data_IF_502578437653
#
_entry.id   IF_502578437653
#
_cell.length_a   1.000
_cell.length_b   1.000
_cell.length_c   1.000
_cell.angle_alpha   90.00
_cell.angle_beta   90.00
_cell.angle_gamma   90.00
#
_symmetry.space_group_name_H-M   'P 1'
#
loop_
_entity.id
_entity.type
_entity.pdbx_description
1 polymer ?
#
# COMPACT_ATOMS: atom_id res chain seq x y z
N UNK A 1 1.73 11.48 -18.13
CA UNK A 1 1.14 10.96 -17.07
C UNK A 1 2.40 10.89 -16.04
N UNK A 2 1.91 11.60 -14.74
CA UNK A 2 3.04 12.28 -13.78
C UNK A 2 3.14 10.61 -13.30
N UNK A 3 4.57 10.24 -12.90
CA UNK A 3 4.58 8.71 -12.33
C UNK A 3 4.75 8.99 -10.94
N UNK A 4 3.89 9.02 -10.08
CA UNK A 4 4.04 8.98 -8.35
C UNK A 4 5.37 8.61 -8.09
N UNK A 5 6.29 9.61 -7.15
CA UNK A 5 7.37 9.07 -6.92
C UNK A 5 7.45 8.30 -5.58
N UNK A 6 8.28 7.66 -5.30
CA UNK A 6 8.66 6.75 -3.63
C UNK A 6 8.30 7.61 -2.49
N UNK A 7 9.30 8.76 -2.30
CA UNK A 7 8.81 9.45 -1.24
C UNK A 7 7.26 9.83 -1.23
N UNK A 8 6.12 10.07 -2.25
CA UNK A 8 5.01 10.31 -2.43
C UNK A 8 4.07 8.96 -2.26
N UNK A 9 4.51 8.08 -3.02
CA UNK A 9 3.64 7.00 -2.02
C UNK A 9 3.96 6.90 -0.66
N UNK A 10 5.08 6.68 0.31
CA UNK A 10 5.13 6.83 0.97
C UNK A 10 4.35 7.80 1.97
N UNK A 11 4.46 8.87 1.64
CA UNK A 11 4.05 9.85 2.68
C UNK A 11 2.12 9.56 2.59
N UNK A 12 1.52 9.08 1.35
CA UNK A 12 0.13 8.54 1.35
C UNK A 12 -0.24 7.36 2.36
N UNK A 13 0.92 6.38 1.96
CA UNK A 13 0.87 5.14 3.18
C UNK A 13 1.06 5.81 4.32
N UNK A 14 1.64 6.39 4.97
CA UNK A 14 1.31 7.16 6.13
C UNK A 14 0.90 8.08 6.93
N UNK A 15 -0.01 8.45 5.83
CA UNK A 15 -1.16 9.10 6.08
C UNK A 15 -2.29 8.83 6.01
N UNK A 16 -1.97 7.23 5.91
CA UNK A 16 -3.08 5.98 6.17
C UNK A 16 -4.39 6.16 4.36
N UNK A 17 -3.43 7.08 3.68
CA UNK A 17 -4.65 7.27 2.43
C UNK A 17 -4.97 6.20 1.71
N UNK A 18 -3.53 5.11 1.92
CA UNK A 18 -3.62 4.42 0.86
C UNK A 18 -2.92 2.44 1.63
N UNK A 19 -3.90 1.93 1.57
CA UNK A 19 -3.06 0.62 1.90
C UNK A 19 -1.83 0.18 1.88
N UNK A 20 -1.42 -0.91 2.50
CA UNK A 20 0.36 -1.60 2.51
C UNK A 20 -0.19 -1.50 0.97
N UNK A 21 -1.14 -2.80 0.76
CA UNK A 21 -0.82 -3.60 -0.58
C UNK A 21 -1.19 -2.76 -1.76
N UNK A 22 -1.76 -1.51 -1.72
CA UNK A 22 -1.95 -0.51 -2.87
C UNK A 22 -0.51 0.19 -2.96
N UNK A 23 0.22 0.65 -1.76
CA UNK A 23 1.65 1.53 -2.13
C UNK A 23 2.77 0.34 -2.83
N UNK A 24 2.54 -1.37 -2.53
CA UNK A 24 3.42 -2.22 -2.94
C UNK A 24 2.63 -2.14 -4.47
N UNK A 25 1.94 -2.13 -4.56
CA UNK A 25 1.47 -2.28 -6.68
C UNK A 25 1.92 -1.32 -6.99
N UNK A 26 1.65 0.17 -6.65
CA UNK A 26 2.09 1.52 -7.22
C UNK A 26 3.43 1.53 -7.34
N UNK A 27 4.54 0.87 -6.41
CA UNK A 27 5.97 1.19 -6.46
C UNK A 27 6.22 -0.30 -6.73
N UNK A 28 5.58 -1.18 -7.53
CA UNK A 28 5.98 -2.57 -8.82
C UNK A 28 6.78 -3.26 -7.40
N UNK A 29 6.18 -3.39 -6.21
CA UNK A 29 6.73 -4.29 -5.12
C UNK A 29 5.98 -5.50 -4.81
N UNK A 30 6.05 -6.75 -4.65
CA UNK A 30 5.35 -7.16 -3.75
C UNK A 30 5.40 -6.47 -2.38
N UNK A 31 4.18 -7.37 -2.41
CA UNK A 31 3.72 -7.29 -0.23
C UNK A 31 5.10 -7.29 0.32
N UNK A 32 5.72 -7.90 0.33
CA UNK A 32 6.93 -8.57 0.94
C UNK A 32 7.91 -7.65 0.87
N UNK A 33 8.13 -7.16 -0.53
CA UNK A 33 8.96 -6.17 -1.03
C UNK A 33 8.92 -5.07 -0.32
N UNK A 34 7.46 -4.78 -0.28
CA UNK A 34 7.40 -3.10 0.41
C UNK A 34 7.64 -3.28 1.93
N UNK A 35 7.19 -4.42 2.27
CA UNK A 35 7.60 -4.85 4.14
C UNK A 35 8.72 -4.59 4.40
N UNK A 36 9.32 -5.11 3.36
CA UNK A 36 11.22 -4.87 3.20
C UNK A 36 11.68 -3.93 3.50
N UNK A 37 10.89 -2.58 2.10
CA UNK A 37 11.94 -1.77 1.59
C UNK A 37 11.24 -0.56 2.94
N UNK A 38 9.90 -0.50 3.89
CA UNK A 38 9.54 0.01 5.20
C UNK A 38 10.47 -0.68 6.67
N UNK A 39 10.84 -2.12 6.37
CA UNK A 39 11.99 -1.99 7.46
C UNK A 39 13.71 -0.99 6.99
N UNK A 40 14.09 -1.61 5.72
CA UNK A 40 14.82 -0.56 5.07
C UNK A 40 14.93 0.97 5.27
N UNK A 41 14.15 1.18 5.79
CA UNK A 41 13.80 2.83 5.75
C UNK A 41 13.21 3.11 7.31
N UNK A 42 13.44 2.61 8.03
CA UNK A 42 12.75 2.12 9.65
C UNK A 42 11.08 3.07 9.84
N UNK A 43 10.21 2.69 8.47
CA UNK A 43 9.14 3.69 8.77
C UNK A 43 8.37 2.18 9.06
N UNK A 44 7.87 2.83 10.42
CA UNK A 44 6.48 1.11 11.29
C UNK A 44 5.63 1.05 10.38
N UNK A 45 5.75 -0.49 10.04
CA UNK A 45 4.22 -1.07 9.43
C UNK A 45 2.93 -0.29 10.29
N UNK A 46 2.20 0.40 9.36
CA UNK A 46 1.21 0.59 10.17
C UNK A 46 -0.19 0.16 9.22
N UNK A 47 -0.83 -0.79 10.79
CA UNK A 47 -1.86 -1.13 10.18
C UNK A 47 -2.87 -0.33 9.73
N UNK A 48 -3.22 0.23 8.22
CA UNK A 48 -4.58 0.88 8.22
C UNK A 48 -5.58 0.30 8.27
N UNK A 49 -6.82 0.31 9.61
CA UNK A 49 -7.76 0.19 9.20
C UNK A 49 -8.81 -0.05 8.33
N UNK A 50 -9.27 -0.81 7.66
CA UNK A 50 -9.81 -1.39 6.35
C UNK A 50 -10.34 0.20 5.87
N UNK A 51 -9.88 0.74 4.77
CA UNK A 51 -10.55 2.25 4.20
C UNK A 51 -11.72 1.48 3.37
N UNK A 52 -12.71 1.89 3.30
CA UNK A 52 -13.82 2.01 2.71
C UNK A 52 -13.89 0.61 2.26
N UNK A 53 -15.72 0.63 2.42
CA UNK A 53 -16.07 -1.23 1.87
C UNK A 53 -15.60 -1.25 0.24
N UNK A 54 -15.71 -0.47 -0.62
CA UNK A 54 -15.17 -0.58 -1.48
C UNK A 54 -13.99 -1.47 -2.35
N UNK A 55 -13.18 -0.86 -1.29
CA UNK A 55 -11.34 -1.41 -1.18
C UNK A 55 -11.56 -2.82 -0.84
N UNK A 56 -12.36 -3.10 0.34
CA UNK A 56 -12.74 -4.49 0.78
C UNK A 56 -13.59 -5.34 -0.32
N UNK A 57 -14.62 -5.15 -0.90
CA UNK A 57 -15.28 -5.59 -2.14
C UNK A 57 -15.11 -6.13 -3.07
N UNK A 58 -13.64 -4.99 -3.52
CA UNK A 58 -12.40 -5.10 -4.52
C UNK A 58 -11.64 -6.56 -4.06
N UNK A 59 -11.02 -6.28 -3.02
CA UNK A 59 -10.13 -7.54 -2.50
C UNK A 59 -10.83 -8.80 -2.50
N UNK A 60 -12.15 -8.91 -2.54
CA UNK A 60 -12.82 -10.10 -2.20
C UNK A 60 -13.20 -10.45 -3.67
N UNK A 61 -13.30 -10.32 -4.65
CA UNK A 61 -13.65 -10.62 -5.97
C UNK A 61 -12.69 -10.78 -6.34
N UNK A 62 -10.92 -10.42 -6.23
CA UNK A 62 -10.18 -11.37 -6.62
C UNK A 62 -9.43 -12.63 -5.96
N UNK A 63 -10.14 -12.37 -4.75
CA UNK A 63 -9.92 -14.07 -4.03
C UNK A 63 -11.10 -15.06 -4.67
N UNK A 64 -12.06 -14.50 -5.12
CA UNK A 64 -12.86 -15.67 -5.51
C UNK A 64 -12.94 -15.80 -7.01
N UNK A 65 -11.14 -15.18 -7.81
CA UNK A 65 -11.27 -16.04 -9.00
C UNK A 65 -10.40 -17.32 -9.16
#
# INVERSE_FOLDING_TARGET
>A
PEAFTEAALLELYREHRISTGKAAELLGLSYRGFLELLQRKRIPVVTTPPRDPEEVADALRHVKG
#
